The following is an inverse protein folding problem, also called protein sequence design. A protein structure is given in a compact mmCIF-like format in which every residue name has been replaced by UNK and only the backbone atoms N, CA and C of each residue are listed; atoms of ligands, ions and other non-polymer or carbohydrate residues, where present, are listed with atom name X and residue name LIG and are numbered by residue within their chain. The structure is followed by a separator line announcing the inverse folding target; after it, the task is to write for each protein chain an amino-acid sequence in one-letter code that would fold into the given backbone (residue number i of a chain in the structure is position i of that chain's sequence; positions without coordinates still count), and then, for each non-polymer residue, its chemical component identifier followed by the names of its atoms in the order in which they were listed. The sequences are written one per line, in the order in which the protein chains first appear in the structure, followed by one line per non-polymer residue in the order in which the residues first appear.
data_IF_463077926703
#
_entry.id   IF_463077926703
#
_cell.length_a   1.000
_cell.length_b   1.000
_cell.length_c   1.000
_cell.angle_alpha   90.00
_cell.angle_beta   90.00
_cell.angle_gamma   90.00
#
_symmetry.space_group_name_H-M   'P 1'
#
loop_
_entity.id
_entity.type
_entity.pdbx_description
1 polymer ?
#
# COMPACT_ATOMS: atom_id res chain seq x y z
N UNK A 1 -16.25 8.06 -13.55
CA UNK A 1 -16.34 7.93 -11.82
C UNK A 1 -16.05 9.74 -11.56
N UNK A 2 -17.14 9.86 -10.26
CA UNK A 2 -17.09 11.56 -10.15
C UNK A 2 -15.45 11.87 -9.80
N UNK A 3 -15.15 13.13 -10.11
CA UNK A 3 -13.88 13.63 -9.71
C UNK A 3 -13.85 14.07 -8.31
N UNK A 4 -14.88 14.40 -7.51
CA UNK A 4 -14.86 14.76 -6.13
C UNK A 4 -14.80 14.01 -5.18
N UNK A 5 -15.35 12.31 -5.91
CA UNK A 5 -15.64 11.18 -4.73
C UNK A 5 -13.77 11.00 -4.64
N UNK A 6 -13.22 10.79 -5.81
CA UNK A 6 -12.16 10.40 -5.80
C UNK A 6 -11.18 10.95 -4.84
N UNK A 7 -11.16 12.90 -4.65
CA UNK A 7 -10.62 13.77 -3.78
C UNK A 7 -10.79 13.35 -2.54
N UNK A 8 -12.20 12.85 -2.26
CA UNK A 8 -12.55 13.15 -1.13
C UNK A 8 -11.71 11.70 -0.09
N UNK A 9 -12.14 10.71 -1.06
CA UNK A 9 -11.32 9.55 -0.48
C UNK A 9 -9.80 9.62 -0.57
N UNK A 10 -9.35 10.18 -1.42
CA UNK A 10 -7.91 10.29 -1.36
C UNK A 10 -7.29 11.91 -0.09
N UNK A 11 -7.98 11.95 0.44
CA UNK A 11 -7.99 13.07 1.40
C UNK A 11 -7.84 12.29 3.02
N UNK A 12 -8.97 11.66 3.11
CA UNK A 12 -9.14 10.58 4.54
C UNK A 12 -8.11 9.23 4.20
N UNK A 13 -7.76 8.70 3.22
CA UNK A 13 -6.56 8.13 3.25
C UNK A 13 -5.32 8.24 4.05
N UNK A 14 -5.35 9.60 2.75
CA UNK A 14 -3.69 10.54 3.54
C UNK A 14 -4.23 10.94 4.64
N UNK A 15 -4.98 11.12 5.63
CA UNK A 15 -5.43 11.48 6.68
C UNK A 15 -5.11 10.38 7.86
N UNK A 16 -5.40 9.68 7.37
CA UNK A 16 -5.31 8.35 8.02
C UNK A 16 -3.54 7.93 8.01
N UNK A 17 -3.00 7.89 6.79
CA UNK A 17 -1.34 7.43 6.76
C UNK A 17 -0.63 8.59 7.88
N UNK A 18 -1.18 9.47 7.62
CA UNK A 18 -0.56 11.26 8.85
C UNK A 18 -1.35 10.47 9.71
N UNK A 19 -2.32 10.11 10.58
CA UNK A 19 -2.43 9.55 11.73
C UNK A 19 -1.75 8.19 12.22
N UNK A 20 -1.21 7.64 11.30
CA UNK A 20 0.13 6.30 11.61
C UNK A 20 0.98 7.21 11.77
N UNK A 21 1.32 8.01 11.15
CA UNK A 21 3.34 8.30 11.13
C UNK A 21 3.15 10.05 12.18
N UNK A 22 1.75 9.67 12.74
CA UNK A 22 1.37 11.12 13.81
C UNK A 22 2.02 11.66 14.85
N UNK A 23 2.78 10.40 15.81
CA UNK A 23 3.38 9.84 16.90
C UNK A 23 4.61 10.73 16.24
N UNK A 24 5.37 11.87 16.80
CA UNK A 24 6.22 12.38 16.23
C UNK A 24 7.04 12.11 17.46
N UNK A 25 7.33 11.03 17.89
CA UNK A 25 8.13 10.35 19.04
C UNK A 25 9.38 9.82 17.79
N UNK A 26 10.04 10.29 18.45
CA UNK A 26 11.88 9.86 17.25
C UNK A 26 12.15 8.52 17.35
N UNK A 27 11.30 7.62 18.65
CA UNK A 27 11.74 5.99 18.95
C UNK A 27 10.95 5.30 17.41
N UNK A 28 9.85 6.03 17.12
CA UNK A 28 8.66 4.80 16.35
C UNK A 28 8.53 5.43 15.44
N UNK A 29 8.35 6.53 14.88
CA UNK A 29 8.66 7.46 13.48
C UNK A 29 9.45 6.77 12.68
N UNK A 30 10.34 6.49 12.82
CA UNK A 30 11.62 5.59 11.82
C UNK A 30 10.65 4.52 11.25
N UNK A 31 10.43 3.49 12.00
CA UNK A 31 9.93 2.27 12.25
C UNK A 31 8.58 2.35 11.00
N UNK A 32 7.95 3.18 11.49
CA UNK A 32 6.72 3.95 11.03
C UNK A 32 6.67 3.92 9.37
N UNK A 33 7.58 4.94 9.07
CA UNK A 33 7.96 5.25 7.83
C UNK A 33 8.26 4.42 6.67
N UNK A 34 9.23 3.47 7.41
CA UNK A 34 10.07 2.43 6.54
C UNK A 34 8.92 1.41 6.45
N UNK A 35 7.89 1.28 7.03
CA UNK A 35 6.99 0.24 6.70
C UNK A 35 6.22 1.05 5.32
N UNK A 36 5.50 2.56 5.30
CA UNK A 36 5.14 2.92 4.27
C UNK A 36 5.72 2.87 3.12
N UNK A 37 7.01 3.21 3.14
CA UNK A 37 8.06 3.26 2.13
C UNK A 37 8.56 1.98 1.27
N UNK A 38 8.34 1.04 2.19
CA UNK A 38 8.53 -1.13 1.47
C UNK A 38 7.38 -0.79 0.76
N UNK A 39 5.69 -0.66 0.82
CA UNK A 39 4.48 -0.70 0.22
C UNK A 39 5.10 0.20 -0.93
N UNK A 40 5.45 1.34 -0.83
CA UNK A 40 5.34 2.74 -1.84
C UNK A 40 6.14 2.07 -2.99
N UNK A 41 7.57 1.63 -2.35
CA UNK A 41 8.14 1.35 -3.24
C UNK A 41 7.83 0.08 -4.22
N UNK A 42 7.18 -0.82 -3.70
CA UNK A 42 6.51 -1.75 -4.39
C UNK A 42 5.96 -1.70 -5.06
N UNK A 43 4.56 -0.67 -4.85
CA UNK A 43 3.76 -0.12 -5.65
C UNK A 43 4.38 0.86 -6.67
N UNK A 44 4.95 1.48 -6.76
CA UNK A 44 5.96 2.06 -7.63
C UNK A 44 6.34 1.16 -8.55
N UNK A 45 7.14 0.21 -8.18
CA UNK A 45 7.76 -0.60 -9.46
C UNK A 45 6.85 -1.86 -9.76
N UNK A 46 5.78 -1.95 -9.60
CA UNK A 46 4.65 -2.67 -10.00
C UNK A 46 4.02 -1.81 -11.14
N UNK A 47 3.76 -1.06 -10.85
CA UNK A 47 3.06 0.45 -11.60
C UNK A 47 3.71 1.04 -12.91
N UNK A 48 5.41 1.22 -12.46
CA UNK A 48 6.10 1.38 -13.46
C UNK A 48 5.51 0.72 -14.52
N UNK A 49 6.24 -0.91 -14.17
CA UNK A 49 6.20 -1.85 -15.13
C UNK A 49 5.13 -2.41 -16.06
N UNK A 50 4.00 -2.71 -14.88
CA UNK A 50 2.88 -3.05 -15.78
C UNK A 50 2.07 -1.80 -16.81
N UNK A 51 2.55 -0.50 -16.29
CA UNK A 51 1.19 0.28 -16.43
C UNK A 51 -0.04 1.45 -15.83
N UNK A 52 -0.80 1.44 -16.17
CA UNK A 52 -1.69 1.72 -15.19
C UNK A 52 -3.30 1.04 -15.75
N UNK A 53 -3.27 -0.29 -16.35
CA UNK A 53 -4.38 -1.27 -15.97
C UNK A 53 -5.19 -0.88 -15.28
N UNK A 54 -6.49 -0.98 -15.30
CA UNK A 54 -7.45 -0.95 -14.16
C UNK A 54 -7.52 -1.85 -13.24
N UNK A 55 -7.21 -2.97 -13.27
CA UNK A 55 -6.79 -3.56 -11.67
C UNK A 55 -6.36 -3.19 -11.42
N UNK A 56 -5.05 -2.25 -11.14
CA UNK A 56 -4.23 -1.63 -10.27
C UNK A 56 -4.68 -0.07 -9.72
N UNK A 57 -5.83 -0.14 -10.22
CA UNK A 57 -6.47 1.42 -8.97
C UNK A 57 -6.66 1.48 -7.68
N UNK A 58 -6.49 0.22 -7.12
CA UNK A 58 -6.83 0.32 -5.57
C UNK A 58 -5.13 0.62 -5.34
N UNK A 59 -4.47 -0.17 -6.08
CA UNK A 59 -2.39 -0.20 -5.95
C UNK A 59 -2.09 1.54 -6.60
N UNK A 60 -2.52 2.23 -6.78
CA UNK A 60 -2.01 3.30 -7.84
C UNK A 60 -3.10 4.13 -6.69
N UNK A 61 -4.02 4.12 -6.03
CA UNK A 61 -4.64 5.48 -5.01
C UNK A 61 -3.71 4.98 -4.00
N UNK A 62 -3.44 4.02 -3.36
CA UNK A 62 -2.98 3.72 -2.21
C UNK A 62 -1.46 3.84 -2.75
N UNK A 63 -0.74 3.91 -3.85
CA UNK A 63 0.71 4.47 -4.07
C UNK A 63 0.83 6.06 -3.73
N UNK A 64 -0.16 6.76 -4.33
CA UNK A 64 -0.25 8.24 -5.03
C UNK A 64 -0.84 8.47 -3.44
N UNK A 65 -1.39 7.87 -2.19
CA UNK A 65 -1.69 8.71 -1.19
C UNK A 65 -0.38 8.19 -0.23
N UNK A 66 0.65 7.20 -0.46
CA UNK A 66 1.41 6.89 0.70
C UNK A 66 2.06 7.86 -0.28
N UNK A 67 2.94 8.19 -0.75
CA UNK A 67 3.79 9.12 -1.70
C UNK A 67 3.75 10.68 -0.96
N UNK A 68 2.70 10.88 -1.12
CA UNK A 68 1.99 12.13 -0.90
C UNK A 68 2.33 12.39 0.64
N UNK A 69 2.14 11.22 1.56
CA UNK A 69 2.24 11.31 2.98
C UNK A 69 3.82 11.30 3.08
N UNK A 70 4.29 10.41 2.97
CA UNK A 70 6.37 10.40 2.69
C UNK A 70 6.63 11.89 2.23
N UNK A 71 6.42 12.95 1.56
CA UNK A 71 6.40 13.70 0.98
C UNK A 71 6.42 14.98 2.12
N UNK A 72 5.19 15.06 2.33
CA UNK A 72 4.57 15.65 3.69
C UNK A 72 5.27 15.36 5.07
N UNK A 73 5.89 14.33 5.12
CA UNK A 73 6.67 13.80 6.13
C UNK A 73 8.01 14.39 6.36
N UNK A 74 8.66 13.93 5.39
CA UNK A 74 10.01 14.95 4.76
C UNK A 74 10.33 16.27 4.59
N UNK A 75 8.79 16.83 4.10
CA UNK A 75 8.99 18.57 4.49
C UNK A 75 8.85 19.10 5.77
N UNK A 76 8.24 17.78 6.31
CA UNK A 76 7.78 18.61 8.01
C UNK A 76 8.93 17.90 8.71
N UNK A 77 9.77 16.92 8.98
CA UNK A 77 11.35 16.42 9.45
C UNK A 77 12.70 17.80 9.23
N UNK A 78 12.81 17.80 7.59
CA UNK A 78 13.41 18.71 7.33
C UNK A 78 13.11 19.72 6.28
N UNK A 79 12.38 20.73 6.50
CA UNK A 79 12.08 21.81 6.25
C UNK A 79 12.78 22.78 5.70
N UNK A 80 14.49 22.63 5.86
CA UNK A 80 15.37 23.46 5.22
C UNK A 80 15.56 22.40 3.64
N UNK A 81 15.37 21.57 3.78
CA UNK A 81 15.85 20.48 2.71
C UNK A 81 14.88 20.39 1.11
N UNK A 82 15.04 20.74 -0.01
CA UNK A 82 13.65 20.28 -0.82
C UNK A 82 13.82 18.57 -0.88
N UNK A 83 12.66 18.69 -0.93
CA UNK A 83 11.58 17.30 -0.59
C UNK A 83 11.83 16.22 -2.04
N UNK A 84 12.92 15.17 -1.71
CA UNK A 84 13.36 14.25 -2.62
C UNK A 84 12.32 13.13 -2.74
N UNK A 85 11.17 12.82 -1.88
CA UNK A 85 10.29 11.97 -2.43
C UNK A 85 9.84 11.72 -3.26
N UNK A 86 9.65 10.27 -4.12
CA UNK A 86 9.07 10.74 -5.86
C UNK A 86 7.79 10.81 -5.79
N UNK A 87 6.86 11.93 -6.18
CA UNK A 87 5.19 11.81 -6.35
C UNK A 87 4.90 11.33 -7.27
N UNK A 88 5.78 10.67 -8.54
CA UNK A 88 5.36 11.02 -9.75
C UNK A 88 5.65 9.43 -9.96
N UNK A 89 4.59 8.49 -10.51
CA UNK A 89 5.54 7.18 -11.61
C UNK A 89 5.59 7.56 -13.29
N UNK A 90 6.56 7.46 -13.58
CA UNK A 90 6.51 7.17 -15.38
C UNK A 90 6.70 5.62 -15.57
N UNK A 91 4.90 5.25 -15.53
CA UNK A 91 4.11 4.30 -16.03
C UNK A 91 4.52 3.97 -17.14
N UNK A 92 4.72 2.47 -17.42
CA UNK A 92 4.51 2.37 -18.97
C UNK A 92 3.08 2.37 -19.67
N UNK A 93 3.42 3.12 -21.08
CA UNK A 93 2.25 3.25 -22.06
C UNK A 93 1.46 2.11 -22.28
N UNK A 94 1.77 0.89 -22.36
CA UNK A 94 1.21 -0.22 -22.40
C UNK A 94 1.24 -0.61 -21.13
N UNK A 95 -0.03 -0.91 -21.35
CA UNK A 95 -0.95 -1.91 -19.95
C UNK A 95 -0.68 -3.23 -19.92
N UNK A 96 -0.27 -4.73 -18.97
CA UNK A 96 0.50 -5.59 -19.24
C UNK A 96 -0.70 -6.04 -18.34
N UNK A 97 -0.40 -7.29 -18.17
CA UNK A 97 -1.18 -8.42 -17.34
C UNK A 97 -0.36 -8.49 -16.60
N UNK A 98 -1.23 -9.04 -14.93
CA UNK A 98 0.20 -9.68 -13.96
C UNK A 98 1.01 -10.72 -13.73
N UNK A 99 0.77 -11.34 -14.77
CA UNK A 99 2.21 -12.48 -14.73
C UNK A 99 2.73 -12.15 -15.50
N UNK A 100 3.58 -10.93 -15.57
CA UNK A 100 4.70 -10.21 -16.40
C UNK A 100 5.32 -10.01 -15.21
N UNK A 101 4.68 -9.87 -14.62
CA UNK A 101 6.18 -9.82 -13.05
C UNK A 101 6.70 -11.10 -13.31
N UNK A 102 6.61 -12.30 -13.65
CA UNK A 102 7.41 -13.32 -13.40
C UNK A 102 8.18 -13.38 -14.71
N UNK A 103 8.09 -12.13 -15.42
CA UNK A 103 9.68 -12.81 -16.79
C UNK A 103 10.51 -11.65 -15.77
N UNK A 104 11.72 -12.63 -16.14
CA UNK A 104 13.31 -12.04 -15.38
C UNK A 104 13.60 -10.59 -15.48
N UNK A 105 13.15 -9.81 -16.56
CA UNK A 105 13.09 -8.47 -17.28
C UNK A 105 13.03 -7.60 -15.65
N UNK A 106 11.48 -7.93 -15.33
CA UNK A 106 11.51 -6.95 -14.09
C UNK A 106 12.22 -7.94 -12.48
N UNK A 107 11.98 -9.58 -12.60
CA UNK A 107 12.09 -10.58 -11.00
C UNK A 107 13.24 -9.61 -10.36
N UNK A 108 14.58 -9.33 -11.87
CA UNK A 108 15.61 -9.13 -11.35
C UNK A 108 16.12 -8.50 -10.74
N UNK A 109 15.27 -7.28 -10.41
CA UNK A 109 15.60 -6.00 -9.93
C UNK A 109 14.70 -5.60 -8.55
N UNK A 110 13.50 -6.10 -8.70
CA UNK A 110 12.23 -6.14 -8.05
C UNK A 110 11.93 -7.15 -7.24
N UNK A 111 11.80 -8.35 -7.74
CA UNK A 111 11.40 -9.52 -6.93
C UNK A 111 11.45 -9.72 -5.13
N UNK A 112 12.52 -8.81 -4.73
CA UNK A 112 12.97 -8.76 -3.43
C UNK A 112 11.79 -7.47 -2.18
N UNK A 113 10.94 -6.97 -3.85
CA UNK A 113 10.46 -6.15 -3.38
C UNK A 113 8.99 -6.08 -2.41
N UNK A 114 8.58 -7.25 -2.69
CA UNK A 114 7.01 -7.77 -2.78
C UNK A 114 6.59 -8.51 -1.36
N UNK A 115 7.73 -9.32 -0.93
CA UNK A 115 7.79 -9.67 0.55
C UNK A 115 7.30 -8.72 1.67
N UNK A 116 8.76 -7.61 1.41
CA UNK A 116 8.49 -6.42 2.68
C UNK A 116 7.03 -6.16 2.35
N UNK A 117 7.07 -5.17 1.23
CA UNK A 117 5.60 -4.80 0.98
C UNK A 117 4.81 -5.65 1.58
N UNK A 118 4.16 -6.50 1.17
CA UNK A 118 3.34 -7.39 1.94
C UNK A 118 3.28 -7.66 3.62
N UNK A 119 4.22 -7.94 4.25
CA UNK A 119 4.56 -8.29 5.79
C UNK A 119 3.97 -6.54 5.87
N UNK A 120 4.59 -5.11 5.86
CA UNK A 120 4.32 -4.13 6.18
C UNK A 120 2.58 -3.93 5.99
N UNK A 121 2.22 -4.42 4.95
CA UNK A 121 0.73 -3.85 5.12
C UNK A 121 -0.12 -4.39 5.60
N UNK A 122 0.08 -5.80 5.56
CA UNK A 122 -0.36 -6.70 6.78
C UNK A 122 -0.47 -5.99 8.17
N UNK A 123 0.70 -5.94 8.05
CA UNK A 123 1.19 -5.41 9.75
C UNK A 123 0.59 -3.69 9.93
N UNK A 124 0.19 -2.89 8.83
CA UNK A 124 -0.69 -1.46 8.90
C UNK A 124 -2.28 -1.88 8.85
N UNK A 125 -2.81 -2.86 8.06
CA UNK A 125 -3.96 -3.31 8.25
C UNK A 125 -4.25 -4.15 9.93
N UNK A 126 -3.61 -4.58 10.09
CA UNK A 126 -4.11 -4.86 11.62
C UNK A 126 -3.93 -3.46 12.49
N UNK A 127 -3.10 -2.48 12.55
CA UNK A 127 -3.60 -1.15 13.06
C UNK A 127 -4.44 -0.54 12.66
N UNK A 128 -4.93 -0.65 11.05
CA UNK A 128 -5.81 0.18 10.62
C UNK A 128 -7.72 -0.38 11.30
N UNK A 129 -7.35 -1.62 11.09
CA UNK A 129 -8.28 -2.36 11.80
C UNK A 129 -9.06 -1.70 13.54
N UNK A 130 -7.63 -1.84 14.11
CA UNK A 130 -8.04 -1.19 15.30
C UNK A 130 -8.04 0.38 15.97
N UNK A 131 -7.82 0.68 14.85
CA UNK A 131 -7.99 2.36 15.34
C UNK A 131 -9.25 2.95 14.39
N UNK A 132 -10.06 2.30 13.52
CA UNK A 132 -11.11 3.46 12.53
C UNK A 132 -11.78 2.00 12.39
N UNK A 133 -13.03 2.65 12.40
CA UNK A 133 -14.10 1.85 12.01
C UNK A 133 -14.22 1.01 10.23
N UNK A 134 -14.28 -0.29 10.62
CA UNK A 134 -14.78 -0.84 8.93
C UNK A 134 -15.59 -0.12 8.24
N UNK A 135 -16.78 0.20 8.84
CA UNK A 135 -18.35 0.20 8.48
C UNK A 135 -18.11 1.50 7.72
N UNK A 136 -17.31 2.86 8.50
CA UNK A 136 -17.15 4.14 8.17
C UNK A 136 -16.47 4.23 7.06
N UNK A 137 -15.35 3.54 7.13
CA UNK A 137 -14.49 3.34 6.21
C UNK A 137 -14.49 2.26 4.78
N UNK A 138 -15.39 1.88 4.57
CA UNK A 138 -15.65 0.84 3.75
C UNK A 138 -14.75 0.66 2.29
N UNK A 139 -14.83 1.83 2.10
CA UNK A 139 -13.85 1.88 0.43
C UNK A 139 -12.39 1.78 0.86
N UNK A 140 -11.93 2.03 2.17
CA UNK A 140 -10.57 1.84 2.14
C UNK A 140 -10.03 0.67 2.83
N UNK A 141 -10.58 -0.02 3.40
CA UNK A 141 -10.67 -1.54 4.07
C UNK A 141 -11.02 -2.48 2.38
N UNK A 142 -11.66 -1.91 1.59
CA UNK A 142 -11.97 -2.95 0.36
C UNK A 142 -10.79 -2.56 -0.47
N UNK A 143 -10.02 -1.47 -0.79
CA UNK A 143 -8.82 -0.83 -1.23
C UNK A 143 -7.76 -1.50 -1.08
N UNK A 144 -7.77 -1.72 0.36
CA UNK A 144 -6.55 -2.35 0.65
C UNK A 144 -6.23 -3.84 0.89
N UNK A 145 -7.82 -4.84 1.42
CA UNK A 145 -7.78 -6.03 0.82
C UNK A 145 -6.93 -6.26 -0.95
N UNK A 146 -7.64 -5.38 -1.33
CA UNK A 146 -7.78 -5.62 -3.07
C UNK A 146 -5.85 -5.48 -2.97
N UNK A 147 -5.34 -4.45 -2.51
CA UNK A 147 -3.88 -4.27 -2.59
C UNK A 147 -3.02 -5.46 -1.80
N UNK A 148 -3.28 -6.09 -0.95
CA UNK A 148 -2.97 -6.97 -0.64
C UNK A 148 -3.31 -8.50 -1.72
N UNK A 149 -4.38 -8.88 -2.15
CA UNK A 149 -4.45 -9.84 -3.36
C UNK A 149 -3.38 -9.55 -4.57
N UNK A 150 -3.44 -8.41 -4.80
CA UNK A 150 -2.91 -7.97 -6.04
C UNK A 150 -0.76 -7.96 -5.51
N UNK A 151 -0.75 -7.90 -4.40
CA UNK A 151 0.75 -8.26 -3.90
C UNK A 151 1.24 -9.81 -3.39
N UNK A 152 -0.07 -10.38 -3.00
CA UNK A 152 0.23 -12.44 -3.01
C UNK A 152 -0.16 -12.72 -4.60
N UNK A 153 -1.19 -11.73 -5.75
CA UNK A 153 -0.73 -12.77 -7.22
C UNK A 153 0.72 -12.22 -7.67
N UNK A 154 1.27 -10.95 -7.55
CA UNK A 154 2.55 -10.72 -7.68
C UNK A 154 3.59 -11.12 -7.32
N UNK A 155 3.50 -12.17 -6.19
CA UNK A 155 4.08 -12.68 -5.31
C UNK A 155 4.13 -13.94 -6.17
N UNK A 156 3.00 -14.91 -6.15
CA UNK A 156 2.82 -15.56 -7.42
C UNK A 156 3.50 -16.18 -8.77
N UNK A 157 2.83 -15.00 -9.38
CA UNK A 157 4.04 -14.69 -10.35
C UNK A 157 5.63 -14.37 -10.51
N UNK A 158 5.88 -14.42 -9.40
CA UNK A 158 7.49 -14.28 -9.20
C UNK A 158 8.40 -15.88 -8.41
N UNK A 159 7.38 -16.11 -7.91
CA UNK A 159 7.29 -17.86 -7.70
C UNK A 159 7.68 -17.51 -6.37
N UNK A 160 6.95 -16.31 -5.54
CA UNK A 160 7.06 -16.47 -3.86
C UNK A 160 6.22 -16.89 -3.38
N UNK A 161 6.17 -17.27 -2.02
CA UNK A 161 4.94 -17.75 -1.85
C UNK A 161 4.98 -16.46 -0.23
N UNK A 162 4.05 -15.34 -0.11
CA UNK A 162 3.83 -14.73 0.61
C UNK A 162 2.61 -14.76 1.50
N UNK A 163 1.59 -15.95 1.10
CA UNK A 163 0.08 -15.85 1.32
C UNK A 163 0.83 -16.61 2.98
N UNK A 164 1.50 -17.76 3.24
CA UNK A 164 2.08 -18.44 4.36
C UNK A 164 1.57 -17.55 5.89
N UNK A 165 1.93 -16.32 5.91
CA UNK A 165 2.21 -15.79 7.25
C UNK A 165 0.58 -14.73 7.29
N UNK A 166 -0.58 -15.04 7.45
CA UNK A 166 -1.63 -14.13 7.75
C UNK A 166 -2.54 -16.01 8.27
N UNK A 167 -2.52 -15.24 9.89
CA UNK A 167 -3.49 -16.27 10.84
C UNK A 167 -4.98 -15.67 10.43
N UNK A 168 -5.25 -15.40 9.51
CA UNK A 168 -6.74 -15.05 9.61
C UNK A 168 -7.54 -16.00 9.18
N UNK A 169 -7.79 -16.67 10.33
CA UNK A 169 -8.94 -17.41 10.85
C UNK A 169 -10.08 -16.50 11.55
N UNK A 170 -10.74 -15.43 11.04
CA UNK A 170 -12.13 -14.90 10.99
C UNK A 170 -12.91 -15.77 11.95
N UNK A 171 -12.88 -15.22 13.17
CA UNK A 171 -14.25 -16.65 14.13
C UNK A 171 -15.15 -15.62 13.61
N UNK A 172 -15.35 -17.10 12.69
CA UNK A 172 -16.44 -17.07 11.94
C UNK A 172 -17.98 -17.81 12.89
N UNK A 173 -18.26 -16.94 13.80
CA UNK A 173 -20.10 -17.55 14.03
C UNK A 173 -19.44 -18.82 15.91
N UNK A 174 -19.30 -18.32 16.73
CA UNK A 174 -19.94 -18.46 17.84
C UNK A 174 -21.00 -17.63 18.66
N UNK A 175 -22.32 -17.62 17.67
CA UNK A 175 -23.87 -17.28 18.15
C UNK A 175 -23.80 -18.74 19.02
N UNK A 176 -23.92 -18.35 20.08
CA UNK A 176 -24.19 -19.92 21.69
C UNK A 176 -25.00 -19.62 22.53
N UNK A 177 -26.27 -19.58 21.99
CA UNK A 177 -27.45 -18.59 23.30
C UNK A 177 -26.66 -19.84 24.92
N UNK A 178 -26.86 -18.69 25.52
CA UNK A 178 -27.87 -18.75 26.85
C UNK A 178 -28.05 -17.57 27.81
#
# INVERSE_FOLDING_TARGET
MNSQMHFVQSAALISILQGFVAPLDDTILPGRVDKLEAWCKAFHAIIAYLGKPPYLNSMWFWWESTANTLAFVEAKMFPEQPVMTQTHVAASESKRPIHHLGLDAWKLNNKNLIRPAWEELVSFSDWLYSAYDPTLNADIFESLEDCLLLLESAGHACGLDVCACRPFEVAAGSGGSK
#
